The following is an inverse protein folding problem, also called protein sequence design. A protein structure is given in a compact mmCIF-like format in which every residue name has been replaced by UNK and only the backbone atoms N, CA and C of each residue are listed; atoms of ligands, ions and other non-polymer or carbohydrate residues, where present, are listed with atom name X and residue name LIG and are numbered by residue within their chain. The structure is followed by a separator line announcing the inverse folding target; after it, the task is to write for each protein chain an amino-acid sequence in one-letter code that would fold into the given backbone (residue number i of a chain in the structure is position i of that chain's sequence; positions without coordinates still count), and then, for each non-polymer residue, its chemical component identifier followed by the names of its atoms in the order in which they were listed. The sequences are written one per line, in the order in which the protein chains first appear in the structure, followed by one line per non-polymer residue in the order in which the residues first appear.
data_IF_642445596245
#
_entry.id   IF_642445596245
#
_cell.length_a   1.000
_cell.length_b   1.000
_cell.length_c   1.000
_cell.angle_alpha   90.00
_cell.angle_beta   90.00
_cell.angle_gamma   90.00
#
_symmetry.space_group_name_H-M   'P 1'
#
loop_
_entity.id
_entity.type
_entity.pdbx_description
1 polymer ?
#
# COMPACT_ATOMS: atom_id res chain seq x y z
N UNK A 1 -10.31 0.82 2.94
CA UNK A 1 -9.58 1.45 1.74
C UNK A 1 -8.10 0.71 2.53
N UNK A 2 -7.29 -0.34 2.45
CA UNK A 2 -6.08 0.19 2.85
C UNK A 2 -4.85 0.61 1.51
N UNK A 3 -4.10 1.56 2.99
CA UNK A 3 -2.90 1.75 2.01
C UNK A 3 -1.56 1.07 1.96
N UNK A 4 -1.09 0.41 1.29
CA UNK A 4 0.19 -0.52 1.23
C UNK A 4 1.19 0.86 0.72
N UNK A 5 2.12 0.93 1.89
CA UNK A 5 3.73 1.44 1.54
C UNK A 5 4.54 0.43 1.05
N UNK A 6 5.01 0.77 0.07
CA UNK A 6 5.97 -0.04 -0.95
C UNK A 6 7.90 0.79 -0.81
N UNK A 7 8.34 -0.36 0.45
CA UNK A 7 9.75 0.38 0.58
C UNK A 7 10.55 -0.21 -0.65
N UNK A 8 10.44 0.04 -1.77
CA UNK A 8 11.45 -0.92 -2.66
C UNK A 8 11.35 -2.39 -3.05
N UNK A 9 10.22 -2.71 -2.14
CA UNK A 9 10.58 -4.77 -2.16
C UNK A 9 10.27 -5.12 -2.76
N UNK A 10 10.69 -6.41 -3.49
CA UNK A 10 9.82 -7.33 -4.00
C UNK A 10 8.75 -8.36 -3.85
N UNK A 11 8.30 -8.11 -2.44
CA UNK A 11 7.04 -8.69 -2.47
C UNK A 11 6.28 -8.22 -2.15
N UNK A 12 6.29 -6.52 -2.33
CA UNK A 12 4.77 -5.75 -2.26
C UNK A 12 3.69 -6.21 -2.70
N UNK A 13 4.22 -6.35 -3.99
CA UNK A 13 2.93 -7.17 -4.98
C UNK A 13 2.32 -8.44 -4.91
N UNK A 14 3.20 -9.58 -4.16
CA UNK A 14 2.37 -10.60 -3.19
C UNK A 14 1.33 -10.25 -2.89
N UNK A 15 1.85 -9.47 -1.60
CA UNK A 15 0.77 -8.83 -0.06
C UNK A 15 -0.31 -8.16 -0.92
N UNK A 16 -0.49 -7.59 -1.89
CA UNK A 16 -1.55 -6.38 -2.87
C UNK A 16 -2.39 -7.46 -3.20
N UNK A 17 -1.84 -8.66 -4.05
CA UNK A 17 -2.44 -9.75 -4.55
C UNK A 17 -3.33 -10.42 -3.25
N UNK A 18 -2.54 -10.71 -2.57
CA UNK A 18 -3.30 -11.80 -1.45
C UNK A 18 -4.80 -11.20 -0.81
N UNK A 19 -4.24 -9.77 -0.43
CA UNK A 19 -5.23 -9.18 0.01
C UNK A 19 -6.39 -8.95 -0.82
N UNK A 20 -6.13 -8.39 -1.93
CA UNK A 20 -7.37 -8.15 -2.83
C UNK A 20 -8.29 -9.69 -3.37
N UNK A 21 -7.59 -10.52 -3.16
CA UNK A 21 -8.48 -11.56 -3.33
C UNK A 21 -9.60 -12.04 -2.32
N UNK A 22 -8.71 -11.19 -0.91
CA UNK A 22 -9.95 -11.45 0.36
C UNK A 22 -10.80 -9.92 -0.15
N UNK A 23 -10.86 -9.49 -1.05
CA UNK A 23 -11.59 -8.33 -1.31
C UNK A 23 -11.64 -6.95 -1.01
N UNK A 24 -10.20 -6.59 -0.61
CA UNK A 24 -9.61 -5.75 0.05
C UNK A 24 -9.68 -4.62 -0.86
N UNK A 25 -10.01 -3.64 -1.06
CA UNK A 25 -9.50 -2.24 -2.07
C UNK A 25 -8.01 -2.09 -0.95
N UNK A 26 -7.20 -1.30 -2.38
CA UNK A 26 -6.26 -1.49 -1.78
C UNK A 26 -5.15 0.21 -2.50
N UNK A 27 -4.68 0.50 -2.04
CA UNK A 27 -3.79 2.08 -2.64
C UNK A 27 -2.47 1.27 -2.19
N UNK A 28 -1.44 1.18 -3.70
CA UNK A 28 -0.26 1.47 -3.09
C UNK A 28 0.72 2.69 -3.55
N UNK A 29 1.72 3.26 -2.40
CA UNK A 29 2.29 4.24 -2.63
C UNK A 29 3.73 4.08 -2.16
N UNK A 30 4.54 4.28 -2.89
CA UNK A 30 6.42 4.30 -2.32
C UNK A 30 6.38 5.25 -1.14
N UNK A 31 7.44 4.68 -0.44
CA UNK A 31 7.85 5.52 0.77
C UNK A 31 8.37 6.74 0.82
N UNK A 32 8.77 7.42 -0.25
CA UNK A 32 8.76 8.67 -0.67
C UNK A 32 8.17 9.47 -1.59
N UNK A 33 6.55 8.68 -1.88
CA UNK A 33 5.81 9.32 -2.50
C UNK A 33 4.89 10.26 -1.54
N UNK A 34 5.17 10.15 -0.43
CA UNK A 34 3.73 10.42 0.46
C UNK A 34 4.95 10.87 1.97
N UNK A 35 3.79 12.04 2.54
CA UNK A 35 4.73 11.83 4.32
C UNK A 35 3.81 11.38 4.67
N UNK A 36 3.51 10.94 6.22
CA UNK A 36 3.17 10.57 7.06
C UNK A 36 1.54 11.16 7.60
N UNK A 37 1.86 12.95 7.44
CA UNK A 37 0.59 13.42 7.65
C UNK A 37 -0.48 13.55 6.50
N UNK A 38 -0.15 13.45 5.29
CA UNK A 38 -0.74 12.97 4.26
C UNK A 38 -1.11 11.56 4.34
N UNK A 39 -0.72 10.79 4.77
CA UNK A 39 -0.99 9.39 4.56
C UNK A 39 -2.35 9.22 5.47
N UNK A 40 -2.34 9.81 6.97
CA UNK A 40 -3.42 9.87 7.95
C UNK A 40 -4.50 11.08 7.18
N UNK A 41 -4.35 11.96 6.54
CA UNK A 41 -5.18 12.47 6.05
C UNK A 41 -6.00 11.72 5.16
N UNK A 42 -6.18 10.64 4.32
CA UNK A 42 -6.14 9.88 2.87
C UNK A 42 -7.62 9.53 3.91
#
# INVERSE_FOLDING_TARGET
MLLLIDNYDSFTYNLYHFLGELGATIEVRRNDALTAAEAMAM
#
